data_IF_974106986878
#
_entry.id   IF_974106986878
#
_cell.length_a   1.000
_cell.length_b   1.000
_cell.length_c   1.000
_cell.angle_alpha   90.00
_cell.angle_beta   90.00
_cell.angle_gamma   90.00
#
_symmetry.space_group_name_H-M   'P 1'
#
loop_
_entity.id
_entity.type
_entity.pdbx_description
1 polymer ?
#
# COMPACT_ATOMS: atom_id res chain seq x y z
N UNK A 1 -6.87 -20.88 -7.74
CA UNK A 1 -6.71 -20.37 -6.96
C UNK A 1 -7.62 -19.24 -6.41
N UNK A 2 -8.02 -19.42 -5.12
CA UNK A 2 -8.58 -17.96 -4.78
C UNK A 2 -7.47 -16.56 -4.71
N UNK A 3 -8.18 -15.92 -4.61
CA UNK A 3 -7.40 -14.36 -4.62
C UNK A 3 -7.90 -12.89 -3.44
N UNK A 4 -6.96 -13.23 -3.12
CA UNK A 4 -7.26 -12.39 -1.70
C UNK A 4 -7.20 -10.63 -2.68
N UNK A 5 -7.79 -9.44 -2.46
CA UNK A 5 -8.20 -8.46 -2.97
C UNK A 5 -7.92 -7.58 -1.63
N UNK A 6 -6.43 -7.20 -1.33
CA UNK A 6 -6.38 -5.93 -0.53
C UNK A 6 -6.87 -4.21 -1.35
N UNK A 7 -7.87 -3.80 -0.07
CA UNK A 7 -8.35 -2.80 -0.22
C UNK A 7 -7.86 -1.82 0.53
N UNK A 8 -7.29 -1.85 1.89
CA UNK A 8 -6.78 -1.12 3.01
C UNK A 8 -7.58 -1.43 4.16
N UNK A 9 -8.97 -2.00 4.15
CA UNK A 9 -10.22 -1.74 5.00
C UNK A 9 -10.63 -3.27 5.67
N UNK A 10 -10.07 -4.03 4.70
CA UNK A 10 -11.20 -5.54 4.95
C UNK A 10 -10.37 -6.75 4.96
N UNK A 11 -9.55 -6.57 5.41
CA UNK A 11 -8.23 -8.06 5.52
C UNK A 11 -8.90 -8.62 7.26
N UNK A 12 -9.29 -10.09 6.80
CA UNK A 12 -9.22 -10.55 8.00
C UNK A 12 -8.03 -11.54 8.15
N UNK A 13 -8.03 -11.95 9.66
CA UNK A 13 -7.35 -13.27 9.98
C UNK A 13 -7.32 -14.43 9.11
N UNK A 14 -8.27 -15.03 8.84
CA UNK A 14 -8.31 -16.04 7.95
C UNK A 14 -7.86 -16.02 6.80
N UNK A 15 -8.17 -14.67 6.15
CA UNK A 15 -7.50 -14.68 4.91
C UNK A 15 -5.71 -14.14 4.61
N UNK A 16 -5.54 -13.86 5.69
CA UNK A 16 -3.95 -13.53 6.27
C UNK A 16 -3.28 -14.94 6.76
N UNK A 17 -3.86 -15.65 7.02
CA UNK A 17 -3.53 -17.28 7.74
C UNK A 17 -3.57 -18.00 5.97
N UNK A 18 -4.51 -17.89 5.14
CA UNK A 18 -4.43 -18.51 3.84
C UNK A 18 -3.71 -18.42 2.86
N UNK A 19 -2.69 -16.86 2.94
CA UNK A 19 -1.82 -16.18 2.37
C UNK A 19 -0.95 -16.80 2.64
N UNK A 20 -0.64 -16.78 4.08
CA UNK A 20 0.70 -17.07 4.84
C UNK A 20 1.29 -18.61 4.58
N UNK A 21 0.02 -19.44 4.02
CA UNK A 21 0.44 -20.83 3.58
C UNK A 21 0.36 -21.56 2.36
N UNK A 22 0.18 -20.23 1.70
CA UNK A 22 0.28 -20.15 0.26
C UNK A 22 -0.52 -20.76 -0.66
N UNK A 23 -2.10 -20.78 0.08
CA UNK A 23 -3.15 -21.07 -0.25
C UNK A 23 -4.29 -20.30 -1.06
N UNK A 24 -3.92 -19.25 -1.00
CA UNK A 24 -4.35 -17.99 -1.96
C UNK A 24 -3.32 -17.16 -2.35
N UNK A 25 -3.80 -16.26 -3.94
CA UNK A 25 -2.86 -15.32 -4.28
C UNK A 25 -3.49 -13.99 -3.76
N UNK A 26 -2.38 -12.94 -4.03
CA UNK A 26 -2.49 -11.51 -3.48
C UNK A 26 -2.97 -10.30 -4.48
N UNK A 27 -3.78 -9.74 -4.62
CA UNK A 27 -4.00 -8.47 -5.77
C UNK A 27 -4.48 -7.05 -4.51
N UNK A 28 -4.02 -5.87 -5.66
CA UNK A 28 -4.40 -5.12 -4.65
C UNK A 28 -5.83 -4.94 -5.62
N UNK A 29 -6.55 -3.51 -4.99
CA UNK A 29 -7.73 -3.43 -5.62
C UNK A 29 -6.79 -2.18 -6.43
N UNK A 30 -7.74 -1.59 -7.22
CA UNK A 30 -7.70 -0.24 -8.27
C UNK A 30 -7.16 0.63 -7.40
N UNK A 31 -8.60 1.02 -6.48
CA UNK A 31 -8.44 2.19 -5.60
C UNK A 31 -7.38 2.61 -4.91
N UNK A 32 -6.93 0.58 -4.13
CA UNK A 32 -5.89 1.15 -3.50
C UNK A 32 -4.68 1.67 -4.01
N UNK A 33 -4.55 1.29 -5.55
CA UNK A 33 -3.08 1.34 -6.41
C UNK A 33 -3.33 2.97 -6.31
N UNK A 34 -4.78 3.49 -6.90
CA UNK A 34 -4.99 4.86 -7.28
C UNK A 34 -4.23 5.62 -6.14
N UNK A 35 -4.41 5.47 -4.80
CA UNK A 35 -4.49 5.64 -3.30
C UNK A 35 -2.91 5.95 -3.08
N UNK A 36 -2.09 4.45 -3.20
CA UNK A 36 -0.94 4.64 -3.23
C UNK A 36 0.04 5.50 -4.15
N UNK A 37 -0.48 5.61 -5.47
CA UNK A 37 0.24 6.99 -6.11
C UNK A 37 0.00 8.53 -5.62
N UNK A 38 -1.11 8.50 -4.89
CA UNK A 38 -1.36 9.65 -4.88
C UNK A 38 -0.33 10.19 -3.82
N UNK A 39 -0.71 9.33 -2.78
CA UNK A 39 0.27 9.17 -1.54
C UNK A 39 1.76 10.04 -1.74
N UNK A 40 2.52 8.73 -2.79
CA UNK A 40 3.80 8.70 -3.64
C UNK A 40 4.20 10.51 -4.10
N UNK A 41 2.97 10.39 -5.03
CA UNK A 41 3.12 12.28 -5.61
C UNK A 41 2.91 13.29 -4.36
N UNK A 42 2.30 13.27 -3.46
CA UNK A 42 2.64 13.85 -2.32
C UNK A 42 4.21 14.27 -1.64
N UNK A 43 4.98 12.72 -1.40
CA UNK A 43 6.28 12.71 -1.59
C UNK A 43 7.26 13.46 -2.20
N UNK A 44 6.78 12.87 -3.43
CA UNK A 44 7.72 13.93 -4.46
C UNK A 44 7.55 15.66 -4.52
N UNK A 45 6.62 15.69 -4.42
CA UNK A 45 5.84 17.30 -4.49
C UNK A 45 6.89 18.02 -3.16
N UNK A 46 6.89 17.28 -2.11
CA UNK A 46 7.48 17.33 -0.60
C UNK A 46 9.45 17.69 -1.46
N UNK A 47 9.79 16.46 -1.79
CA UNK A 47 11.00 16.55 -2.06
C UNK A 47 11.85 18.00 -3.28
N UNK A 48 10.93 18.29 -4.01
CA UNK A 48 10.37 19.31 -4.85
C UNK A 48 10.30 20.53 -4.63
N UNK A 49 9.80 20.28 -3.58
CA UNK A 49 9.33 22.13 -2.92
C UNK A 49 10.54 22.37 -1.65
N UNK A 50 11.61 21.79 -1.87
CA UNK A 50 12.33 21.81 -0.70
C UNK A 50 11.92 22.03 0.80
N UNK A 51 11.27 21.79 0.95
CA UNK A 51 10.52 21.41 2.42
C UNK A 51 11.09 20.72 3.32
N UNK A 52 11.83 20.79 4.32
CA UNK A 52 12.46 19.81 5.43
C UNK A 52 11.66 18.98 6.39
N UNK A 53 11.58 17.94 5.68
CA UNK A 53 10.30 17.11 6.49
C UNK A 53 10.76 15.71 6.87
N UNK A 54 10.82 15.37 8.44
CA UNK A 54 10.92 14.44 9.26
C UNK A 54 10.88 12.58 8.27
N UNK A 55 11.73 11.64 8.56
CA UNK A 55 11.68 10.64 7.52
C UNK A 55 11.53 10.52 6.25
N UNK A 56 11.51 11.72 5.49
CA UNK A 56 11.77 12.03 4.50
C UNK A 56 13.31 12.64 3.37
N UNK A 57 13.62 13.74 3.73
CA UNK A 57 14.52 14.00 3.76
C UNK A 57 15.81 14.88 3.99
N UNK A 58 15.15 14.37 5.72
CA UNK A 58 16.24 14.24 6.89
C UNK A 58 16.72 13.11 7.06
N UNK A 59 18.27 13.36 7.24
CA UNK A 59 18.56 11.80 8.19
C UNK A 59 18.83 12.06 9.73
#
# INVERSE_FOLDING_TARGET
METVVIDGDNLTLEMVKAVSLGSMEVSLSSDSRERMQASRKAVEDILDSGEVVYGINTG
#
